data_IF_153277072454
#
_entry.id   IF_153277072454
#
_cell.length_a   1.000
_cell.length_b   1.000
_cell.length_c   1.000
_cell.angle_alpha   90.00
_cell.angle_beta   90.00
_cell.angle_gamma   90.00
#
_symmetry.space_group_name_H-M   'P 1'
#
loop_
_entity.id
_entity.type
_entity.pdbx_description
1 polymer ?
#
# COMPACT_ATOMS: atom_id res chain seq x y z
N UNK A 1 1.22 -16.00 -26.01
CA UNK A 1 0.95 -14.79 -25.05
C UNK A 1 -0.01 -14.59 -24.09
N UNK A 2 -0.14 -15.41 -23.44
CA UNK A 2 -1.22 -15.99 -22.29
C UNK A 2 -0.17 -15.82 -20.62
N UNK A 3 1.16 -15.67 -20.59
CA UNK A 3 2.21 -15.53 -19.45
C UNK A 3 2.08 -13.87 -19.19
N UNK A 4 1.72 -13.01 -19.70
CA UNK A 4 1.70 -11.19 -19.76
C UNK A 4 0.25 -11.44 -18.48
N UNK A 5 -0.76 -12.19 -18.73
CA UNK A 5 -2.39 -11.66 -18.17
C UNK A 5 -2.30 -12.60 -16.84
N UNK A 6 -1.46 -13.48 -16.24
CA UNK A 6 -1.34 -14.16 -15.07
C UNK A 6 -0.29 -13.52 -14.54
N UNK A 7 0.34 -12.86 -14.83
CA UNK A 7 1.55 -11.78 -13.84
C UNK A 7 0.45 -11.08 -13.42
N UNK A 8 0.15 -10.61 -13.88
CA UNK A 8 -0.62 -9.31 -13.17
C UNK A 8 -1.57 -9.54 -12.38
N UNK A 9 -2.38 -10.50 -12.65
CA UNK A 9 -3.39 -11.21 -11.55
C UNK A 9 -2.90 -11.58 -10.12
N UNK A 10 -1.50 -12.07 -10.81
CA UNK A 10 -0.84 -12.55 -9.52
C UNK A 10 0.43 -11.82 -8.45
N UNK A 11 0.52 -10.68 -8.93
CA UNK A 11 1.54 -9.73 -8.69
C UNK A 11 0.58 -9.15 -6.80
N UNK A 12 1.98 -8.70 -6.24
CA UNK A 12 1.07 -8.70 -4.64
C UNK A 12 1.11 -6.76 -4.96
N UNK A 13 -0.15 -6.45 -4.57
CA UNK A 13 -0.35 -4.83 -4.87
C UNK A 13 -1.15 -4.16 -3.47
N UNK A 14 -0.59 -2.89 -3.13
CA UNK A 14 -1.27 -1.90 -2.36
C UNK A 14 -2.58 -1.15 -3.18
N UNK A 15 -3.14 -1.19 -2.12
CA UNK A 15 -4.68 -0.26 -2.97
C UNK A 15 -4.74 0.29 -1.49
N UNK A 16 -4.94 1.81 -1.84
CA UNK A 16 -5.11 3.28 -1.20
C UNK A 16 -6.62 3.58 -2.10
N UNK A 17 -7.48 3.50 -1.00
CA UNK A 17 -9.08 4.25 -0.93
C UNK A 17 -8.79 5.34 -0.01
N UNK A 18 -8.69 6.01 -0.46
CA UNK A 18 -9.42 8.05 0.19
C UNK A 18 -10.39 7.79 0.15
N UNK A 19 -11.38 7.84 1.04
CA UNK A 19 -13.29 7.60 1.29
C UNK A 19 -13.22 9.17 1.78
N UNK A 20 -12.51 9.95 2.40
CA UNK A 20 -12.57 11.05 2.78
C UNK A 20 -12.48 12.34 2.11
N UNK A 21 -13.03 13.15 2.08
CA UNK A 21 -13.43 14.65 1.30
C UNK A 21 -11.85 15.27 1.49
N UNK A 22 -10.75 15.24 1.92
CA UNK A 22 -9.48 15.60 1.94
C UNK A 22 -8.53 15.01 0.78
N UNK A 23 -7.54 15.86 0.55
CA UNK A 23 -6.55 15.17 -0.41
C UNK A 23 -5.41 15.34 0.63
N UNK A 24 -4.22 14.52 0.06
CA UNK A 24 -2.88 14.49 0.47
C UNK A 24 -1.71 14.30 -0.79
N UNK A 25 -0.67 15.08 -0.26
CA UNK A 25 0.20 15.09 -1.10
C UNK A 25 1.02 13.72 -1.38
N UNK A 26 1.52 12.67 -0.68
CA UNK A 26 2.00 11.74 -0.55
C UNK A 26 1.56 10.72 0.58
N UNK A 27 1.51 9.06 -0.03
CA UNK A 27 1.41 8.30 1.20
C UNK A 27 2.75 7.43 0.92
N UNK A 28 3.89 7.83 1.78
CA UNK A 28 4.90 6.45 1.64
C UNK A 28 5.14 5.32 2.63
N UNK A 29 5.56 4.07 1.81
CA UNK A 29 5.28 2.75 2.23
C UNK A 29 6.66 2.25 2.21
N UNK A 30 7.74 2.14 3.69
CA UNK A 30 8.75 1.63 3.41
C UNK A 30 8.55 -0.20 4.02
N UNK A 31 8.88 -0.57 2.38
CA UNK A 31 8.64 -2.26 2.84
C UNK A 31 10.14 -2.87 2.95
N UNK A 32 10.30 -3.89 3.47
CA UNK A 32 11.22 -4.73 4.27
C UNK A 32 12.50 -4.69 2.84
N UNK A 33 12.10 -4.54 1.55
CA UNK A 33 13.44 -4.85 0.51
C UNK A 33 13.46 -3.41 -0.42
N UNK A 34 12.52 -2.74 -0.64
CA UNK A 34 12.02 -1.47 -1.26
C UNK A 34 10.92 -0.32 -0.85
N UNK A 35 11.28 0.74 -1.54
CA UNK A 35 9.84 2.23 -0.73
C UNK A 35 9.17 1.71 -1.99
N UNK A 36 7.82 2.31 -1.95
CA UNK A 36 6.95 2.34 -2.39
C UNK A 36 6.21 4.02 -1.93
N UNK A 37 5.58 4.87 -3.08
CA UNK A 37 5.07 5.83 -2.62
C UNK A 37 4.00 5.98 -3.71
N UNK A 38 2.78 6.80 -3.10
CA UNK A 38 1.73 7.89 -3.79
C UNK A 38 1.73 8.83 -4.08
N UNK A 39 1.39 9.35 -5.27
CA UNK A 39 2.13 10.72 -4.84
C UNK A 39 0.66 11.25 -5.91
N UNK A 40 0.09 12.35 -5.28
CA UNK A 40 -1.14 12.99 -4.88
C UNK A 40 -2.34 12.24 -4.51
N UNK A 41 -2.82 11.95 -3.23
CA UNK A 41 -3.90 11.00 -3.13
C UNK A 41 -4.89 12.27 -3.06
N UNK A 42 -6.01 12.04 -4.14
CA UNK A 42 -7.35 12.79 -4.63
C UNK A 42 -8.31 12.46 -3.29
N UNK A 43 -9.41 13.69 -2.69
CA UNK A 43 -10.70 12.74 -2.33
C UNK A 43 -11.36 12.13 -3.11
N UNK A 44 -12.26 11.11 -2.09
CA UNK A 44 -13.06 10.01 -3.13
C UNK A 44 -12.26 9.19 -3.94
N UNK A 45 -11.38 8.88 -3.67
CA UNK A 45 -10.42 8.23 -5.09
C UNK A 45 -9.18 7.22 -4.44
N UNK A 46 -9.78 6.38 -5.60
CA UNK A 46 -8.96 4.94 -5.26
C UNK A 46 -8.03 4.46 -6.29
N UNK A 47 -6.31 4.08 -5.69
CA UNK A 47 -5.28 4.25 -6.45
C UNK A 47 -4.52 2.89 -5.95
N UNK A 48 -3.83 2.38 -6.93
CA UNK A 48 -3.30 1.02 -6.96
C UNK A 48 -1.71 0.87 -7.36
N UNK A 49 -0.83 0.44 -7.00
CA UNK A 49 0.54 0.01 -6.77
C UNK A 49 0.82 -1.42 -6.89
N UNK A 50 1.27 -1.66 -7.61
CA UNK A 50 1.94 -3.28 -7.81
C UNK A 50 3.32 -3.46 -7.29
N UNK A 51 3.62 -4.23 -6.47
CA UNK A 51 5.25 -4.33 -6.15
C UNK A 51 5.53 -6.31 -6.11
N UNK A 52 6.99 -6.25 -6.01
CA UNK A 52 7.64 -7.21 -6.14
C UNK A 52 7.18 -8.33 -5.04
N UNK A 53 7.25 -9.23 -4.70
CA UNK A 53 7.38 -10.22 -3.47
C UNK A 53 8.47 -9.76 -2.56
N UNK A 54 8.40 -9.27 -1.49
CA UNK A 54 9.42 -8.84 -0.45
C UNK A 54 10.28 -10.51 -0.32
N UNK A 55 9.99 -11.51 0.14
CA UNK A 55 10.62 -12.84 0.11
C UNK A 55 11.14 -13.05 1.51
N UNK A 56 10.63 -12.09 2.39
CA UNK A 56 11.11 -11.45 3.86
C UNK A 56 10.32 -11.22 4.92
N UNK A 57 10.46 -11.58 5.69
CA UNK A 57 9.12 -11.25 7.23
C UNK A 57 10.05 -9.90 7.39
N UNK A 58 9.34 -9.15 7.87
CA UNK A 58 10.00 -7.46 8.06
C UNK A 58 8.44 -6.89 8.52
N UNK A 59 9.05 -5.43 8.54
CA UNK A 59 7.90 -4.55 8.93
C UNK A 59 7.89 -3.85 8.02
N UNK A 60 6.33 -3.18 7.38
CA UNK A 60 5.81 -2.24 6.55
C UNK A 60 5.95 -0.84 7.73
N UNK A 61 6.46 0.30 7.07
CA UNK A 61 6.19 1.48 7.88
C UNK A 61 5.57 2.06 6.75
N UNK A 62 4.44 2.85 7.31
CA UNK A 62 3.54 4.03 6.24
C UNK A 62 3.95 5.55 6.76
N UNK A 63 3.69 6.12 5.86
CA UNK A 63 3.92 8.08 6.51
C UNK A 63 2.57 8.77 5.48
N UNK A 64 1.48 8.73 6.14
CA UNK A 64 0.84 10.12 5.14
C UNK A 64 1.07 11.16 5.33
N UNK A 65 1.36 12.29 3.95
CA UNK A 65 1.82 13.59 4.09
C UNK A 65 0.79 14.72 3.76
N UNK A 66 0.26 15.43 4.44
CA UNK A 66 -0.46 16.64 3.88
C UNK A 66 -0.47 17.24 2.88
N UNK A 67 -1.23 18.23 2.21
CA UNK A 67 -0.87 18.98 0.81
C UNK A 67 0.49 20.26 1.55
N UNK A 68 0.35 20.68 2.97
CA UNK A 68 2.14 21.71 3.11
C UNK A 68 2.95 20.32 3.19
N UNK A 69 3.21 19.17 3.30
CA UNK A 69 4.47 18.67 3.64
C UNK A 69 4.50 17.83 5.01
N UNK A 70 3.24 17.94 5.56
CA UNK A 70 3.03 17.63 7.52
C UNK A 70 2.94 16.23 7.30
N UNK A 71 4.13 15.46 8.06
CA UNK A 71 3.31 14.35 8.55
C UNK A 71 1.74 14.03 9.21
N UNK A 72 0.91 13.84 8.80
CA UNK A 72 -0.34 13.70 9.36
C UNK A 72 -0.85 12.58 10.07
N UNK A 73 -0.20 11.48 9.23
CA UNK A 73 -0.14 10.01 9.96
C UNK A 73 0.94 9.16 9.76
N UNK A 74 1.13 8.42 10.66
CA UNK A 74 2.49 6.95 10.74
C UNK A 74 2.33 5.85 11.27
N UNK A 75 2.19 4.47 10.66
CA UNK A 75 2.33 3.42 11.47
C UNK A 75 2.91 2.08 10.91
N UNK A 76 3.16 1.39 11.77
CA UNK A 76 3.98 -0.12 11.62
C UNK A 76 2.87 -1.03 11.06
N UNK A 77 3.19 -1.98 10.40
CA UNK A 77 2.74 -3.41 10.32
C UNK A 77 3.33 -4.23 10.15
N UNK A 78 3.18 -5.66 10.78
CA UNK A 78 4.16 -6.82 10.36
C UNK A 78 3.96 -7.26 9.46
N UNK A 79 4.82 -7.07 8.26
CA UNK A 79 4.85 -8.13 7.25
C UNK A 79 5.34 -9.43 7.20
N UNK A 80 4.06 -9.96 6.86
CA UNK A 80 4.66 -11.74 6.73
C UNK A 80 4.58 -12.49 5.45
N UNK A 81 6.00 -12.10 4.73
CA UNK A 81 6.60 -12.60 4.01
C UNK A 81 6.53 -14.27 3.97
N UNK A 82 6.70 -15.38 3.23
CA UNK A 82 6.94 -16.41 3.03
C UNK A 82 8.76 -16.17 2.09
N UNK A 83 9.53 -16.67 2.72
CA UNK A 83 10.53 -17.28 1.96
C UNK A 83 10.13 -17.73 0.12
N UNK A 84 8.88 -18.79 0.23
CA UNK A 84 8.14 -18.59 -1.17
C UNK A 84 7.38 -17.42 -1.45
N UNK A 85 8.14 -17.20 -2.87
CA UNK A 85 7.48 -16.10 -3.75
C UNK A 85 5.74 -16.42 -3.89
N UNK A 86 5.68 -17.61 -4.12
CA UNK A 86 4.14 -17.67 -4.27
C UNK A 86 3.44 -17.80 -3.11
N UNK A 87 3.77 -17.67 -1.78
CA UNK A 87 3.09 -17.18 -0.79
C UNK A 87 2.73 -15.82 -0.69
N UNK A 88 3.30 -15.08 -1.20
CA UNK A 88 3.09 -13.59 -1.72
C UNK A 88 1.97 -13.15 -2.61
N UNK A 89 1.87 -14.16 -3.61
CA UNK A 89 1.20 -14.03 -5.25
C UNK A 89 -0.43 -13.79 -4.78
N UNK A 90 -0.80 -12.77 -5.46
CA UNK A 90 -2.12 -12.01 -4.87
C UNK A 90 -3.01 -11.60 -3.72
N UNK A 91 -1.57 -11.25 -2.78
CA UNK A 91 -1.87 -10.28 -1.26
C UNK A 91 -1.84 -8.97 -1.77
N UNK A 92 -3.20 -8.33 -1.24
CA UNK A 92 -3.57 -7.66 -1.19
C UNK A 92 -3.81 -6.46 0.30
N UNK A 93 -2.54 -5.39 0.37
CA UNK A 93 -2.35 -4.46 1.01
C UNK A 93 -3.47 -3.67 0.61
N UNK A 94 -4.54 -3.81 2.08
CA UNK A 94 -5.51 -2.07 1.62
C UNK A 94 -5.42 -1.45 2.40
N UNK A 95 -4.97 -0.16 2.34
CA UNK A 95 -4.80 1.46 3.21
C UNK A 95 -6.04 2.29 2.56
N UNK A 96 -6.80 2.33 3.80
CA UNK A 96 -8.33 3.26 3.50
C UNK A 96 -8.63 4.39 4.39
N UNK A 97 -8.62 6.03 4.14
CA UNK A 97 -8.88 6.80 4.68
C UNK A 97 -10.36 6.97 4.71
N UNK A 98 -10.69 6.81 5.96
CA UNK A 98 -12.04 6.75 6.22
C UNK A 98 -12.99 8.12 6.33
N UNK A 99 -14.26 8.39 6.24
CA UNK A 99 -14.81 9.57 6.18
C UNK A 99 -14.61 10.54 7.78
N UNK A 100 -14.30 9.71 8.32
CA UNK A 100 -14.20 10.30 9.74
C UNK A 100 -11.91 10.63 9.70
N UNK A 101 -11.46 10.55 8.50
CA UNK A 101 -9.95 10.68 8.63
C UNK A 101 -9.21 9.48 9.86
N UNK A 102 -10.08 8.02 10.02
CA UNK A 102 -9.50 7.29 10.32
C UNK A 102 -8.72 6.48 9.46
N UNK A 103 -7.73 5.62 9.49
CA UNK A 103 -6.74 5.27 8.76
C UNK A 103 -7.25 3.25 9.20
N UNK A 104 -7.03 2.51 8.61
CA UNK A 104 -7.21 1.64 8.47
C UNK A 104 -6.20 0.79 7.68
N UNK A 105 -5.79 -0.16 7.92
CA UNK A 105 -4.84 -1.18 7.28
C UNK A 105 -5.03 -2.87 7.79
N UNK A 106 -5.24 -3.37 6.13
CA UNK A 106 -5.69 -5.02 6.18
C UNK A 106 -4.69 -5.66 4.96
N UNK A 107 -4.36 -6.73 5.42
CA UNK A 107 -3.75 -7.59 4.54
C UNK A 107 -4.96 -8.63 4.05
N UNK A 108 -5.33 -8.98 2.86
CA UNK A 108 -6.01 -9.93 2.21
C UNK A 108 -5.58 -10.98 1.25
#
# INVERSE_FOLDING_TARGET
MISAIAYHFLSPKVVVDNQSDKSYSALNFSFPSNDLSFSAIKPRSHQTIYFSPQKQIGLITYQLLSNSGDTVAQGQLSYIGDESPLAELGTTLNFTINENYEISFKTD
#
